data_IF_423445508337
#
_entry.id   IF_423445508337
#
_cell.length_a   1.000
_cell.length_b   1.000
_cell.length_c   1.000
_cell.angle_alpha   90.00
_cell.angle_beta   90.00
_cell.angle_gamma   90.00
#
_symmetry.space_group_name_H-M   'P 1'
#
loop_
_entity.id
_entity.type
_entity.pdbx_description
1 polymer ?
#
# COMPACT_ATOMS: atom_id res chain seq x y z
N UNK A 1 12.21 10.25 5.65
CA UNK A 1 11.31 9.34 6.58
C UNK A 1 10.42 8.60 5.81
N UNK A 2 10.37 7.30 5.55
CA UNK A 2 9.42 7.04 5.16
C UNK A 2 8.35 6.37 5.67
N UNK A 3 6.87 5.73 5.05
CA UNK A 3 5.60 5.10 5.86
C UNK A 3 5.76 4.19 5.36
N UNK A 4 4.53 3.49 6.17
CA UNK A 4 4.24 1.77 5.75
C UNK A 4 2.73 1.80 6.72
N UNK A 5 2.09 1.54 5.49
CA UNK A 5 0.63 1.09 5.78
C UNK A 5 0.58 -0.57 6.28
N UNK A 6 -0.04 -0.69 7.16
CA UNK A 6 0.30 -2.02 7.35
C UNK A 6 -1.79 -2.23 7.57
N UNK A 7 -2.07 -3.41 6.62
CA UNK A 7 -3.74 -3.65 6.11
C UNK A 7 -3.90 -4.83 6.97
N UNK A 8 -5.19 -4.88 8.04
CA UNK A 8 -5.52 -5.86 8.42
C UNK A 8 -6.73 -6.13 7.55
N UNK A 9 -7.08 -8.14 6.78
CA UNK A 9 -8.11 -8.16 6.37
C UNK A 9 -9.18 -8.33 6.84
N UNK A 10 -10.19 -7.90 6.31
CA UNK A 10 -11.78 -8.60 6.91
C UNK A 10 -11.91 -9.73 6.75
N UNK A 11 -12.51 -10.34 7.29
CA UNK A 11 -13.19 -11.69 7.36
C UNK A 11 -14.01 -11.89 5.84
N UNK A 12 -14.53 -11.17 5.08
CA UNK A 12 -15.45 -11.38 4.23
C UNK A 12 -14.55 -10.87 2.78
N UNK A 13 -12.96 -10.65 2.74
CA UNK A 13 -12.00 -10.24 2.14
C UNK A 13 -12.34 -10.83 0.58
N UNK A 14 -12.29 -12.17 0.82
CA UNK A 14 -12.42 -13.21 -0.64
C UNK A 14 -13.81 -13.12 -1.11
N UNK A 15 -15.01 -12.23 -1.02
CA UNK A 15 -15.93 -12.34 -1.82
C UNK A 15 -15.54 -11.08 -1.62
N UNK A 16 -15.27 -9.73 -0.84
CA UNK A 16 -15.39 -8.83 -1.40
C UNK A 16 -14.21 -8.04 -2.72
N UNK A 17 -13.16 -8.44 -2.73
CA UNK A 17 -12.08 -8.32 -3.62
C UNK A 17 -12.37 -8.34 -4.64
N UNK A 18 -13.11 -8.89 -5.34
CA UNK A 18 -13.52 -8.63 -6.94
C UNK A 18 -14.19 -7.52 -7.43
N UNK A 19 -15.05 -7.36 -6.33
CA UNK A 19 -15.92 -5.92 -6.79
C UNK A 19 -14.88 -4.63 -7.06
N UNK A 20 -13.98 -4.56 -6.01
CA UNK A 20 -13.04 -3.28 -6.23
C UNK A 20 -11.74 -3.58 -6.17
N UNK A 21 -11.32 -4.72 -6.67
CA UNK A 21 -9.77 -4.78 -7.27
C UNK A 21 -9.32 -4.11 -8.24
N UNK A 22 -10.15 -3.52 -9.56
CA UNK A 22 -9.69 -2.88 -10.33
C UNK A 22 -10.01 -1.31 -9.69
N UNK A 23 -10.63 -0.81 -8.66
CA UNK A 23 -10.32 0.97 -8.33
C UNK A 23 -9.23 0.56 -7.47
N UNK A 24 -9.06 -0.39 -7.05
CA UNK A 24 -7.83 -0.39 -5.80
C UNK A 24 -6.53 -0.20 -6.75
N UNK A 25 -6.54 -1.25 -7.63
CA UNK A 25 -5.61 -0.76 -8.51
C UNK A 25 -5.38 0.37 -9.07
N UNK A 26 -6.21 0.91 -9.66
CA UNK A 26 -6.06 2.23 -10.49
C UNK A 26 -5.51 3.15 -9.38
N UNK A 27 -5.69 2.74 -8.21
CA UNK A 27 -5.22 4.06 -7.04
C UNK A 27 -3.69 3.78 -6.66
N UNK A 28 -3.53 2.65 -6.92
CA UNK A 28 -2.20 2.30 -6.19
C UNK A 28 -1.37 2.71 -7.32
N UNK A 29 -1.61 2.58 -8.63
CA UNK A 29 -1.09 3.25 -9.68
C UNK A 29 -0.82 4.66 -9.84
N UNK A 30 -1.96 5.08 -9.75
CA UNK A 30 -1.99 6.74 -9.53
C UNK A 30 -0.55 7.57 -8.22
N UNK A 31 -0.80 6.76 -7.48
CA UNK A 31 0.13 7.27 -6.36
C UNK A 31 1.44 6.70 -7.12
N UNK A 32 1.92 5.66 -6.83
CA UNK A 32 3.06 5.23 -7.44
C UNK A 32 3.59 5.91 -8.84
N UNK A 33 2.46 6.40 -10.37
CA UNK A 33 3.05 7.54 -10.92
C UNK A 33 3.56 8.88 -10.22
N UNK A 34 3.01 8.66 -9.08
CA UNK A 34 3.53 10.27 -8.65
C UNK A 34 4.79 10.56 -7.66
N UNK A 35 5.16 9.12 -7.64
CA UNK A 35 6.45 8.88 -6.99
C UNK A 35 6.39 8.53 -5.56
N UNK A 36 4.71 8.72 -4.81
CA UNK A 36 4.19 8.79 -3.62
C UNK A 36 4.23 6.97 -3.10
N UNK A 37 4.08 6.15 -3.83
CA UNK A 37 3.81 4.63 -3.36
C UNK A 37 5.30 4.19 -4.14
N UNK A 38 5.59 3.04 -3.07
CA UNK A 38 7.34 2.83 -3.91
C UNK A 38 6.63 1.50 -3.65
N UNK A 39 6.03 0.43 -2.91
CA UNK A 39 6.13 -0.70 -3.07
C UNK A 39 4.40 -0.86 -2.56
N UNK A 40 3.86 -2.11 -2.77
CA UNK A 40 2.62 -2.38 -2.23
C UNK A 40 2.08 -4.29 -2.60
N UNK A 41 1.57 -4.65 -2.03
CA UNK A 41 1.47 -6.23 -2.14
C UNK A 41 0.45 -6.55 -0.83
N UNK A 42 0.42 -8.25 -0.80
CA UNK A 42 -0.27 -8.86 -0.25
C UNK A 42 0.51 -9.51 0.60
N UNK A 43 0.91 -9.95 1.81
CA UNK A 43 1.41 -11.00 2.57
C UNK A 43 1.28 -12.42 1.97
N UNK A 44 1.57 -13.38 1.88
CA UNK A 44 1.33 -14.49 1.04
C UNK A 44 0.12 -15.63 1.72
N UNK A 45 -0.04 -15.31 3.09
CA UNK A 45 -1.61 -15.49 3.36
C UNK A 45 -2.16 -14.06 3.66
N UNK A 46 -3.20 -13.78 2.27
CA UNK A 46 -3.35 -12.10 3.14
C UNK A 46 -4.43 -11.99 4.05
N UNK A 47 -5.36 -13.52 3.87
CA UNK A 47 -6.22 -12.90 5.10
C UNK A 47 -6.11 -12.79 6.25
N UNK A 48 -4.60 -13.86 6.80
CA UNK A 48 -4.39 -13.68 8.28
C UNK A 48 -2.96 -12.78 8.61
N UNK A 49 -2.17 -12.38 7.20
CA UNK A 49 -1.41 -11.09 7.73
C UNK A 49 -1.76 -10.15 7.10
N UNK A 50 -2.60 -9.97 6.33
CA UNK A 50 -2.89 -8.53 5.72
C UNK A 50 -2.14 -7.83 4.45
N UNK A 51 -1.79 -6.57 4.21
CA UNK A 51 -1.12 -6.32 3.12
C UNK A 51 -0.16 -5.00 4.03
N UNK A 52 1.03 -4.99 3.13
CA UNK A 52 1.42 -3.38 3.37
C UNK A 52 2.07 -2.98 1.91
N UNK A 53 1.40 -1.20 2.60
CA UNK A 53 2.34 -0.24 1.16
C UNK A 53 3.85 0.33 2.03
N UNK A 54 4.36 0.76 0.92
CA UNK A 54 5.51 1.56 1.67
C UNK A 54 5.50 2.97 0.89
N UNK A 55 5.17 4.13 1.28
CA UNK A 55 5.02 5.57 0.85
C UNK A 55 6.31 6.17 1.08
N UNK A 56 6.92 7.58 0.67
CA UNK A 56 7.80 7.97 0.47
C UNK A 56 7.47 9.01 2.02
N UNK A 57 6.03 8.91 2.04
CA UNK A 57 5.67 9.98 3.96
C UNK A 57 4.67 9.74 4.22
N UNK A 58 4.40 10.08 5.48
CA UNK A 58 3.29 9.54 6.32
C UNK A 58 2.09 10.19 5.37
N UNK A 59 2.29 11.49 5.03
CA UNK A 59 0.95 11.84 4.18
C UNK A 59 0.37 11.25 3.24
N UNK A 60 1.17 11.28 2.55
CA UNK A 60 0.80 10.21 1.17
C UNK A 60 -0.25 9.17 1.44
N UNK A 61 0.83 8.23 2.99
CA UNK A 61 0.41 6.91 3.12
C UNK A 61 -0.98 7.23 3.44
N UNK A 62 -1.55 8.52 4.61
CA UNK A 62 -2.63 8.66 4.80
C UNK A 62 -3.60 9.15 3.81
N UNK A 63 -3.28 9.49 2.78
CA UNK A 63 -4.34 9.84 1.73
C UNK A 63 -4.56 8.97 1.17
N UNK A 64 -3.88 8.11 0.45
CA UNK A 64 -4.13 7.06 0.34
C UNK A 64 -4.69 5.64 0.22
N UNK A 65 -4.77 5.80 2.19
CA UNK A 65 -5.47 4.80 2.68
C UNK A 65 -6.87 5.15 3.14
N UNK A 66 -7.01 6.20 3.44
CA UNK A 66 -8.39 7.47 3.29
C UNK A 66 -9.16 7.03 2.01
N UNK A 67 -8.85 6.46 0.74
CA UNK A 67 -9.53 6.95 -0.68
C UNK A 67 -8.85 5.16 -0.83
N UNK A 68 -8.97 4.62 -0.03
CA UNK A 68 -8.43 3.05 -0.98
C UNK A 68 -9.74 2.40 -0.93
N UNK A 69 -10.55 2.13 -2.49
CA UNK A 69 -11.66 1.27 -1.96
C UNK A 69 -11.96 -0.01 -1.57
N UNK A 70 -10.61 -0.36 -1.01
CA UNK A 70 -10.45 -1.55 -0.22
C UNK A 70 -10.64 -1.37 1.09
N UNK A 71 -10.75 -0.04 1.56
CA UNK A 71 -10.62 0.27 2.84
C UNK A 71 -12.17 0.52 3.41
N UNK A 72 -12.74 1.70 2.03
CA UNK A 72 -13.85 2.32 1.67
C UNK A 72 -15.20 1.04 1.84
N UNK A 73 -14.84 -0.02 1.37
CA UNK A 73 -16.07 -1.22 0.85
C UNK A 73 -15.59 -2.39 2.04
N UNK A 74 -14.71 -2.13 3.29
CA UNK A 74 -14.65 -3.70 3.63
C UNK A 74 -13.97 -4.78 3.91
N UNK A 75 -13.10 -4.54 2.80
CA UNK A 75 -11.84 -5.28 2.12
C UNK A 75 -11.40 -5.25 3.40
N UNK A 76 -10.58 -4.47 3.75
CA UNK A 76 -9.54 -4.26 4.90
C UNK A 76 -10.26 -3.61 5.87
N UNK A 77 -10.21 -4.24 6.96
CA UNK A 77 -11.20 -3.87 8.47
C UNK A 77 -10.50 -2.93 9.02
N UNK A 78 -8.98 -2.94 9.02
CA UNK A 78 -8.19 -1.79 9.96
C UNK A 78 -7.28 -1.79 9.65
N UNK A 79 -6.25 -0.81 9.80
CA UNK A 79 -5.39 -0.06 9.23
C UNK A 79 -4.19 0.43 9.95
N UNK A 80 -3.12 0.81 10.17
CA UNK A 80 -2.32 1.33 10.54
C UNK A 80 -1.14 1.94 9.84
N UNK A 81 -0.39 3.23 10.57
CA UNK A 81 0.72 3.63 9.51
C UNK A 81 1.82 4.26 10.69
N UNK A 82 3.07 3.36 10.26
CA UNK A 82 4.12 3.47 10.59
C UNK A 82 5.20 4.00 10.51
N UNK A 83 6.05 5.31 10.79
CA UNK A 83 7.16 6.13 10.21
C UNK A 83 7.87 5.01 10.36
N UNK A 84 8.63 4.83 9.12
CA UNK A 84 10.39 4.34 8.72
C UNK A 84 11.10 4.55 8.86
N UNK A 85 12.21 4.08 9.29
CA UNK A 85 13.33 4.26 9.26
C UNK A 85 14.37 3.99 8.49
N UNK A 86 14.06 3.09 7.50
CA UNK A 86 15.20 2.25 6.81
C UNK A 86 16.46 2.57 6.88
N UNK A 87 17.19 1.51 6.94
CA UNK A 87 18.55 1.49 7.78
C UNK A 87 19.61 1.45 6.22
N UNK A 88 18.96 0.86 5.20
CA UNK A 88 19.62 0.48 3.66
C UNK A 88 18.74 0.50 2.80
N UNK A 89 19.28 1.14 2.04
CA UNK A 89 18.14 1.53 0.95
C UNK A 89 18.84 0.89 -0.54
N UNK A 90 18.66 0.28 -1.63
CA UNK A 90 19.06 0.15 -2.94
C UNK A 90 19.52 1.25 -3.45
N UNK A 91 20.41 1.14 -3.85
CA UNK A 91 21.33 2.54 -4.98
C UNK A 91 20.23 2.88 -5.68
N UNK A 92 20.58 4.35 -6.39
CA UNK A 92 19.85 4.53 -7.37
C UNK A 92 19.90 4.20 -8.36
N UNK A 93 19.64 3.59 -9.43
CA UNK A 93 19.26 3.66 -10.43
C UNK A 93 20.59 3.69 -11.50
N UNK A 94 21.68 3.39 -12.00
CA UNK A 94 22.61 4.40 -12.66
C UNK A 94 22.42 3.92 -13.82
N UNK A 95 22.38 5.30 -14.42
CA UNK A 95 21.77 5.50 -16.28
C UNK A 95 23.12 6.10 -16.46
N UNK A 96 23.83 5.22 -17.15
CA UNK A 96 24.42 5.29 -17.48
C UNK A 96 25.67 6.12 -18.16
N UNK A 97 25.78 5.99 -17.52
CA UNK A 97 26.34 6.56 -17.24
C UNK A 97 26.78 6.75 -17.83
N UNK A 98 27.31 6.81 -17.49
CA UNK A 98 27.55 6.80 -17.45
C UNK A 98 27.49 7.06 -18.38
#
# INVERSE_FOLDING_TARGET
MKAVALYEMGPDMMTRVPAHLAAHRERWREFAARGELLMIGPFANALEDGAMGIFTTREAAEEFVRGDPFVLHGVVRNWTIRDWNEALVPPAKVTEQQ
#
